data_IF_900716320182
#
_entry.id   IF_900716320182
#
_cell.length_a   1.000
_cell.length_b   1.000
_cell.length_c   1.000
_cell.angle_alpha   90.00
_cell.angle_beta   90.00
_cell.angle_gamma   90.00
#
_symmetry.space_group_name_H-M   'P 1'
#
loop_
_entity.id
_entity.type
_entity.pdbx_description
1 polymer ?
#
# COMPACT_ATOMS: atom_id res chain seq x y z
N UNK A 1 3.13 15.29 -1.64
CA UNK A 1 2.66 14.40 -0.22
C UNK A 1 3.66 13.61 0.44
N UNK A 2 3.01 14.14 2.08
CA UNK A 2 4.38 13.41 2.72
C UNK A 2 4.71 12.06 2.98
N UNK A 3 5.92 11.73 2.88
CA UNK A 3 6.28 10.02 2.77
C UNK A 3 6.81 10.17 4.34
N UNK A 4 6.46 9.11 4.65
CA UNK A 4 7.04 8.70 6.25
C UNK A 4 7.18 7.15 6.07
N UNK A 5 8.51 6.81 6.92
CA UNK A 5 8.57 5.63 7.04
C UNK A 5 7.29 4.13 7.29
N UNK A 6 7.05 3.42 6.40
CA UNK A 6 5.44 2.65 7.42
C UNK A 6 5.83 2.28 8.44
N UNK A 7 7.42 1.93 9.08
CA UNK A 7 7.47 1.63 10.64
C UNK A 7 7.26 2.91 11.36
N UNK A 8 7.14 4.19 11.12
CA UNK A 8 7.28 5.05 11.67
C UNK A 8 6.02 6.20 11.62
N UNK A 9 5.13 5.55 10.78
CA UNK A 9 3.59 6.26 10.31
C UNK A 9 2.84 5.85 11.59
N UNK A 10 2.37 6.86 11.92
CA UNK A 10 1.52 7.47 13.28
C UNK A 10 0.25 6.57 13.70
N UNK A 11 -0.35 6.41 12.31
CA UNK A 11 -1.56 5.87 12.05
C UNK A 11 -1.69 4.12 12.32
N UNK A 12 -2.27 3.44 12.55
CA UNK A 12 -2.79 2.17 12.90
C UNK A 12 -3.49 1.66 11.99
N UNK A 13 -3.63 2.12 10.89
CA UNK A 13 -4.63 1.76 9.60
C UNK A 13 -4.46 2.47 8.44
N UNK A 14 -4.39 1.84 7.52
CA UNK A 14 -3.63 1.99 5.88
C UNK A 14 -5.07 2.19 5.01
N UNK A 15 -5.76 3.40 4.56
CA UNK A 15 -6.67 3.63 3.56
C UNK A 15 -6.51 3.23 2.55
N UNK A 16 -7.76 3.05 2.12
CA UNK A 16 -7.46 3.19 0.51
C UNK A 16 -6.99 4.69 -0.42
N UNK A 17 -6.59 4.34 -1.37
CA UNK A 17 -5.45 5.01 -1.93
C UNK A 17 -4.30 5.81 -1.05
N UNK A 18 -4.02 5.23 -0.15
CA UNK A 18 -2.28 5.52 0.05
C UNK A 18 -1.58 4.29 -0.79
N UNK A 19 0.05 4.99 -0.97
CA UNK A 19 0.41 4.63 -1.75
C UNK A 19 1.90 4.13 -0.44
N UNK A 20 2.05 2.63 -0.92
CA UNK A 20 3.56 1.88 -0.21
C UNK A 20 5.00 2.08 -2.22
N UNK A 21 5.90 3.03 -1.36
CA UNK A 21 6.83 3.34 -2.02
C UNK A 21 8.26 2.56 -1.77
N UNK A 22 8.58 1.78 -2.65
CA UNK A 22 9.39 1.00 -1.90
C UNK A 22 11.13 0.61 -2.86
N UNK A 23 12.27 0.40 -2.92
CA UNK A 23 12.67 -0.39 -3.15
C UNK A 23 12.74 -1.76 -4.32
N UNK A 24 12.94 -1.97 -5.60
CA UNK A 24 12.15 -2.96 -6.19
C UNK A 24 13.56 -3.95 -6.57
N UNK A 25 13.06 -4.96 -7.65
CA UNK A 25 14.05 -5.56 -8.67
C UNK A 25 13.50 -5.83 -9.49
N UNK A 26 14.23 -6.38 -10.72
CA UNK A 26 13.36 -6.94 -11.74
C UNK A 26 12.42 -8.03 -11.71
N UNK A 27 10.83 -7.89 -11.96
CA UNK A 27 10.70 -7.21 -13.47
C UNK A 27 10.32 -5.34 -13.16
N UNK A 28 10.24 -5.05 -12.29
CA UNK A 28 10.22 -3.80 -11.44
C UNK A 28 11.46 -3.11 -11.95
N UNK A 29 11.20 -1.19 -12.45
CA UNK A 29 12.06 -0.46 -12.12
C UNK A 29 13.04 -0.84 -10.41
N UNK A 30 14.10 0.60 -10.23
CA UNK A 30 14.69 0.40 -9.19
C UNK A 30 13.74 0.93 -7.86
N UNK A 31 12.95 1.59 -8.31
CA UNK A 31 11.61 1.50 -6.94
C UNK A 31 10.33 1.29 -7.55
N UNK A 32 8.86 1.13 -7.10
CA UNK A 32 7.98 0.98 -7.51
C UNK A 32 7.06 1.33 -6.28
N UNK A 33 5.67 1.78 -6.90
CA UNK A 33 4.64 2.72 -5.86
C UNK A 33 3.91 1.23 -5.88
N UNK A 34 3.31 0.53 -4.71
CA UNK A 34 1.80 -0.39 -4.76
C UNK A 34 0.88 0.75 -4.28
N UNK A 35 -0.57 0.57 -5.13
CA UNK A 35 -1.42 1.34 -4.59
C UNK A 35 -2.77 0.19 -3.57
N UNK A 36 -2.91 0.91 -2.40
CA UNK A 36 -4.06 0.17 -1.65
C UNK A 36 -5.33 0.58 -2.90
N UNK A 37 -6.15 -0.49 -2.79
CA UNK A 37 -7.93 -0.58 -3.39
C UNK A 37 -8.60 -1.11 -2.53
N UNK A 38 -10.00 -0.54 -2.80
CA UNK A 38 -10.72 -1.21 -2.30
C UNK A 38 -11.56 -1.79 -2.95
N UNK A 39 -11.80 -3.50 -3.45
CA UNK A 39 -12.45 -4.46 -4.00
C UNK A 39 -13.66 -4.71 -3.11
N UNK A 40 -15.07 -4.64 -3.69
CA UNK A 40 -15.86 -5.03 -3.21
C UNK A 40 -15.72 -6.77 -3.33
N UNK A 41 -14.64 -6.96 -2.82
CA UNK A 41 -15.41 -8.83 -2.46
C UNK A 41 -15.27 -9.06 -0.91
N UNK A 42 -16.41 -9.51 -0.88
CA UNK A 42 -16.83 -10.12 1.22
C UNK A 42 -15.80 -10.96 1.30
N UNK A 43 -14.99 -11.94 0.58
CA UNK A 43 -14.12 -13.06 1.29
C UNK A 43 -12.55 -12.60 1.47
N UNK A 44 -12.12 -11.43 1.15
CA UNK A 44 -10.83 -10.69 0.68
C UNK A 44 -10.83 -9.45 1.46
N UNK A 45 -9.50 -8.96 2.05
CA UNK A 45 -9.25 -7.77 2.29
C UNK A 45 -8.84 -6.82 1.38
N UNK A 46 -8.27 -5.78 1.96
CA UNK A 46 -8.04 -4.71 0.87
C UNK A 46 -7.13 -5.44 -0.43
N UNK A 47 -6.83 -4.91 -1.59
CA UNK A 47 -6.17 -5.42 -2.76
C UNK A 47 -4.75 -4.24 -2.56
N UNK A 48 -3.70 -5.04 -3.06
CA UNK A 48 -2.62 -3.64 -3.44
C UNK A 48 -2.49 -3.83 -5.05
N UNK A 49 -2.16 -2.99 -5.72
CA UNK A 49 -2.16 -3.00 -7.06
C UNK A 49 -0.83 -2.25 -7.15
N UNK A 50 0.03 -3.02 -8.33
CA UNK A 50 1.22 -2.09 -8.94
C UNK A 50 0.37 -0.53 -9.48
N UNK A 51 0.93 0.58 -8.96
CA UNK A 51 0.77 1.85 -10.03
C UNK A 51 1.64 2.64 -10.45
N UNK A 52 2.89 2.37 -10.37
CA UNK A 52 4.13 2.93 -10.98
C UNK A 52 4.73 1.66 -11.91
N UNK A 53 5.47 2.69 -13.61
CA UNK A 53 6.18 1.72 -13.70
C UNK A 53 5.70 0.78 -14.88
N UNK A 54 6.43 -0.37 -15.76
CA UNK A 54 6.04 -1.03 -16.51
C UNK A 54 4.91 -2.17 -15.89
N UNK A 55 4.94 -2.48 -14.72
CA UNK A 55 3.65 -3.46 -14.50
C UNK A 55 2.69 -2.58 -13.51
N UNK A 56 2.53 -1.16 -13.76
CA UNK A 56 1.03 -0.29 -13.83
C UNK A 56 0.14 -0.69 -13.73
N UNK A 57 -0.65 -0.89 -13.16
CA UNK A 57 -2.32 -1.21 -13.24
C UNK A 57 -2.84 -3.17 -13.32
N UNK A 58 -1.35 -3.48 -12.79
CA UNK A 58 -1.47 -5.08 -12.59
C UNK A 58 -2.01 -5.24 -10.89
N UNK A 59 -3.31 -5.97 -10.40
CA UNK A 59 -2.83 -6.49 -9.15
C UNK A 59 -1.93 -7.79 -9.03
N UNK A 60 -1.77 -6.69 -7.77
CA UNK A 60 -0.34 -7.42 -7.18
C UNK A 60 -0.62 -8.83 -6.07
N UNK A 61 -1.40 -8.36 -5.18
CA UNK A 61 -1.84 -9.43 -4.16
C UNK A 61 -3.25 -8.96 -3.48
N UNK A 62 -4.39 -9.54 -3.66
CA UNK A 62 -5.35 -9.35 -2.57
C UNK A 62 -5.26 -9.79 -0.80
N UNK A 63 -5.44 -9.37 -0.10
CA UNK A 63 -4.89 -9.63 1.10
C UNK A 63 -6.22 -10.65 1.68
N UNK A 64 -5.84 -11.19 3.03
CA UNK A 64 -6.81 -12.31 3.37
C UNK A 64 -7.48 -11.55 4.74
N UNK A 65 -8.30 -11.70 5.16
CA UNK A 65 -9.30 -11.13 5.67
C UNK A 65 -8.77 -10.67 7.44
N UNK A 66 -7.63 -11.27 7.31
CA UNK A 66 -7.03 -10.94 8.98
C UNK A 66 -6.06 -9.98 8.51
N UNK A 67 -5.83 -9.31 7.32
CA UNK A 67 -5.27 -7.87 7.50
C UNK A 67 -6.21 -6.81 8.02
N UNK A 68 -7.66 -6.77 8.05
CA UNK A 68 -8.18 -5.98 8.47
C UNK A 68 -8.09 -5.22 9.44
N UNK A 69 -8.37 -3.73 9.51
CA UNK A 69 -7.86 -3.06 11.37
C UNK A 69 -9.03 -3.19 12.20
N UNK A 70 -8.73 -3.46 12.87
CA UNK A 70 -9.95 -3.18 13.78
C UNK A 70 -10.86 -1.69 13.96
N UNK A 71 -9.98 -1.16 13.38
CA UNK A 71 -10.32 0.98 13.43
C UNK A 71 -11.14 0.68 12.45
N UNK A 72 -11.56 -0.07 11.32
CA UNK A 72 -12.57 0.12 10.01
C UNK A 72 -12.13 -0.81 8.67
N UNK A 73 -12.58 -0.33 7.71
CA UNK A 73 -12.44 -0.38 6.29
C UNK A 73 -11.18 -0.25 6.34
N UNK A 74 -10.16 -0.37 6.27
CA UNK A 74 -8.46 -0.46 6.23
C UNK A 74 -7.85 -1.23 6.42
N UNK A 75 -6.24 -1.19 5.90
CA UNK A 75 -5.54 -2.69 6.14
C UNK A 75 -4.90 -2.40 8.02
N UNK A 76 -4.68 -3.27 8.62
CA UNK A 76 -4.01 -3.02 9.83
C UNK A 76 -2.41 -2.81 9.78
N UNK A 77 -1.84 -1.84 10.31
CA UNK A 77 -0.43 -1.47 9.91
C UNK A 77 0.48 -2.69 10.75
N UNK A 78 -0.32 -2.86 11.79
CA UNK A 78 0.63 -3.61 12.38
C UNK A 78 0.87 -5.50 12.08
N UNK A 79 -0.09 -5.88 10.95
CA UNK A 79 -0.47 -6.75 10.44
C UNK A 79 0.26 -7.13 8.69
N UNK A 80 0.30 -5.65 8.54
CA UNK A 80 0.89 -5.48 6.94
C UNK A 80 2.70 -5.73 7.12
N UNK A 81 3.17 -4.95 8.40
CA UNK A 81 4.63 -4.96 8.36
C UNK A 81 5.11 -6.12 9.68
N UNK A 82 3.93 -7.27 10.51
CA UNK A 82 4.33 -8.70 10.33
C UNK A 82 4.45 -9.23 9.32
N UNK A 83 3.64 -9.03 8.46
CA UNK A 83 3.49 -9.95 7.50
C UNK A 83 3.56 -9.66 5.81
N UNK A 84 4.61 -8.58 5.93
CA UNK A 84 5.31 -7.88 4.66
C UNK A 84 5.70 -8.80 3.82
N UNK A 85 7.02 -9.34 4.20
CA UNK A 85 8.00 -10.58 3.66
C UNK A 85 7.23 -11.62 2.68
N UNK A 86 6.05 -12.24 3.93
CA UNK A 86 5.30 -13.33 3.28
C UNK A 86 4.52 -13.37 2.33
N UNK A 87 3.82 -11.95 2.14
CA UNK A 87 2.80 -11.85 1.35
C UNK A 87 3.04 -10.52 0.64
N UNK A 88 3.31 -9.43 0.65
CA UNK A 88 3.47 -8.76 -0.31
C UNK A 88 5.26 -8.73 -1.31
N UNK A 89 6.10 -8.47 -0.35
CA UNK A 89 7.25 -8.53 -1.28
C UNK A 89 9.00 -8.56 -0.58
N UNK A 90 9.30 -10.12 -0.27
CA UNK A 90 10.30 -10.25 0.45
C UNK A 90 12.08 -9.93 -0.39
N UNK A 91 11.70 -9.24 -1.63
CA UNK A 91 12.92 -8.47 -1.30
C UNK A 91 13.15 -7.51 -1.17
N UNK A 92 12.51 -6.37 -0.20
CA UNK A 92 12.50 -5.48 0.55
C UNK A 92 12.19 -5.50 2.26
N UNK A 93 12.92 -5.71 2.84
CA UNK A 93 12.67 -5.53 4.23
C UNK A 93 11.62 -4.15 4.25
N UNK A 94 10.88 -4.04 4.99
CA UNK A 94 9.36 -3.14 5.50
C UNK A 94 10.16 -2.04 5.93
N UNK A 95 10.99 -2.09 6.64
CA UNK A 95 12.14 -0.49 7.17
C UNK A 95 12.19 0.60 6.22
N UNK A 96 12.77 -0.34 4.96
CA UNK A 96 12.87 0.67 3.56
C UNK A 96 11.06 1.04 2.83
N UNK A 97 10.30 0.62 3.00
CA UNK A 97 8.88 1.05 2.47
C UNK A 97 8.43 2.24 3.48
N UNK A 98 7.96 3.47 2.36
CA UNK A 98 7.45 4.17 2.42
C UNK A 98 5.74 4.13 2.04
N UNK A 99 5.14 4.86 3.07
CA UNK A 99 3.55 5.16 2.87
C UNK A 99 3.68 6.66 2.56
N UNK A 100 2.88 6.91 1.01
CA UNK A 100 2.76 8.12 0.71
C UNK A 100 1.03 8.34 1.40
N UNK A 101 0.44 9.24 1.61
CA UNK A 101 -0.95 9.34 1.88
C UNK A 101 -1.78 9.76 0.70
N UNK A 102 -2.82 9.46 1.07
CA UNK A 102 -4.12 9.70 -0.09
C UNK A 102 -4.07 11.13 -1.06
N UNK A 103 -4.14 11.23 -2.32
CA UNK A 103 -4.02 12.70 -2.94
C UNK A 103 -5.17 13.47 -2.07
N UNK A 104 -4.83 14.83 -2.27
CA UNK A 104 -6.17 15.57 -1.00
C UNK A 104 -5.87 16.66 -2.25
N UNK A 105 -7.05 16.77 -3.25
CA UNK A 105 -7.51 18.01 -3.93
C UNK A 105 -8.21 18.80 -3.69
N UNK A 106 -7.74 19.42 -2.48
CA UNK A 106 -8.45 20.85 -2.09
C UNK A 106 -8.31 21.81 -2.62
N UNK A 107 -7.59 22.01 -3.77
CA UNK A 107 -7.35 22.75 -5.07
C UNK A 107 -8.42 23.06 -6.08
N UNK A 108 -9.14 23.90 -6.21
CA UNK A 108 -9.89 23.97 -7.47
C UNK A 108 -8.94 23.68 -8.29
N UNK A 109 -9.17 22.64 -9.84
CA UNK A 109 -8.95 23.45 -11.21
C UNK A 109 -9.25 24.71 -11.42
N UNK A 110 -8.49 25.36 -11.30
CA UNK A 110 -8.42 27.20 -12.08
C UNK A 110 -9.27 26.30 -13.74
N UNK A 111 -9.56 26.78 -14.21
CA UNK A 111 -10.54 26.72 -15.64
C UNK A 111 -9.77 28.02 -16.47
#
# INVERSE_FOLDING_TARGET
MKSTKLVDYSESSISRGAILRLPAKWPYEAVVDFMVVDFPDPECGHTLIVSSGNKAGLVLIQLPRESFSPSGHAISKDWLISNWERWIYPDCPVEFVYILERYNTRNKIQK
#
